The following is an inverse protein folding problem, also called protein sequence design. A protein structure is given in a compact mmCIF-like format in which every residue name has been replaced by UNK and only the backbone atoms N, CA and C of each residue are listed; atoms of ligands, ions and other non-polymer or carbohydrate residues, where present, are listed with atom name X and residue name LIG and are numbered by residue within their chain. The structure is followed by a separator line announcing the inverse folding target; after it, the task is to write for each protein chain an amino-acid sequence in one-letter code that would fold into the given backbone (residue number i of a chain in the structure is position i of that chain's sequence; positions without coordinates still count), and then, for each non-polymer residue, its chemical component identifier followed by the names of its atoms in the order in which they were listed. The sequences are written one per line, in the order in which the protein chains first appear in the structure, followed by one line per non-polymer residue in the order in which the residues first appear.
data_IF_702136071006
#
_entry.id   IF_702136071006
#
_cell.length_a   1.000
_cell.length_b   1.000
_cell.length_c   1.000
_cell.angle_alpha   90.00
_cell.angle_beta   90.00
_cell.angle_gamma   90.00
#
_symmetry.space_group_name_H-M   'P 1'
#
loop_
_entity.id
_entity.type
_entity.pdbx_description
1 polymer ?
#
# COMPACT_ATOMS: atom_id res chain seq x y z
N UNK A 1 -16.87 -0.31 1.17
CA UNK A 1 -17.94 0.37 1.09
C UNK A 1 -19.23 -0.39 2.11
N UNK A 2 -20.03 0.36 3.05
CA UNK A 2 -20.88 -0.25 3.34
C UNK A 2 -21.87 -0.55 2.95
N UNK A 3 -22.33 -2.25 3.23
CA UNK A 3 -23.69 -2.81 2.32
C UNK A 3 -24.73 -1.79 2.50
N UNK A 4 -25.40 -0.87 1.55
CA UNK A 4 -26.19 -0.10 1.65
C UNK A 4 -27.46 -1.45 2.00
N UNK A 5 -28.46 -1.34 2.80
CA UNK A 5 -29.43 -1.99 3.00
C UNK A 5 -30.89 -1.02 2.64
N UNK A 6 -31.61 -2.02 2.30
CA UNK A 6 -33.20 -1.26 1.62
C UNK A 6 -33.97 -0.53 2.51
N UNK A 7 -33.63 -0.44 3.82
CA UNK A 7 -33.92 0.73 4.89
C UNK A 7 -33.60 1.95 4.47
N UNK A 8 -32.15 2.24 3.74
CA UNK A 8 -31.89 3.59 3.72
C UNK A 8 -32.13 4.17 2.86
N UNK A 9 -33.49 3.63 1.64
CA UNK A 9 -33.87 4.33 0.55
C UNK A 9 -35.52 4.73 1.54
N UNK A 10 -35.88 4.93 2.73
CA UNK A 10 -36.81 5.64 3.38
C UNK A 10 -36.41 7.14 3.82
N UNK A 11 -36.66 8.02 3.36
CA UNK A 11 -36.60 9.20 3.62
C UNK A 11 -35.56 9.90 2.57
N UNK A 12 -34.94 9.40 1.02
CA UNK A 12 -34.18 10.06 0.79
C UNK A 12 -35.13 11.43 -0.09
N UNK A 13 -36.18 11.61 0.26
CA UNK A 13 -36.99 13.03 -0.88
C UNK A 13 -37.72 13.96 0.46
N UNK A 14 -37.63 15.39 -0.07
CA UNK A 14 -38.30 16.50 1.44
C UNK A 14 -39.74 15.72 1.32
N UNK A 15 -39.76 16.07 2.85
CA UNK A 15 -41.60 15.90 2.74
C UNK A 15 -42.31 16.94 2.36
N UNK A 16 -43.67 16.55 2.37
CA UNK A 16 -44.37 17.73 1.68
C UNK A 16 -45.07 18.82 2.48
N UNK A 17 -44.64 18.53 3.87
CA UNK A 17 -44.70 19.40 5.12
C UNK A 17 -43.46 20.40 5.11
N UNK A 18 -42.45 19.73 4.90
CA UNK A 18 -41.18 21.43 4.48
C UNK A 18 -41.76 21.98 3.26
N UNK A 19 -42.37 21.40 2.43
CA UNK A 19 -42.59 22.69 1.32
C UNK A 19 -43.80 23.57 1.44
N UNK A 20 -44.82 22.76 2.18
CA UNK A 20 -46.56 23.31 2.79
C UNK A 20 -45.54 24.99 3.68
N UNK A 21 -44.65 24.66 4.43
CA UNK A 21 -44.18 25.49 5.55
C UNK A 21 -43.02 26.81 4.94
N UNK A 22 -42.60 26.54 4.07
CA UNK A 22 -42.14 27.46 2.93
C UNK A 22 -42.73 28.42 2.55
N UNK A 23 -43.99 27.10 1.85
CA UNK A 23 -44.79 28.40 1.09
C UNK A 23 -45.80 29.43 2.21
N UNK A 24 -45.78 28.82 3.44
CA UNK A 24 -46.43 29.83 4.20
C UNK A 24 -45.50 30.71 4.78
N UNK A 25 -44.06 30.52 4.98
CA UNK A 25 -43.20 31.66 5.10
C UNK A 25 -43.10 32.62 3.96
N UNK A 26 -43.45 32.40 2.81
CA UNK A 26 -43.59 33.53 2.00
C UNK A 26 -44.89 34.26 1.94
N UNK A 27 -45.68 33.65 2.65
CA UNK A 27 -47.41 34.25 2.65
C UNK A 27 -48.59 33.60 1.53
N UNK A 28 -48.09 32.60 1.17
CA UNK A 28 -48.70 31.56 0.35
C UNK A 28 -49.77 30.73 1.14
N UNK A 29 -51.04 31.26 2.02
CA UNK A 29 -51.35 30.52 3.25
C UNK A 29 -51.97 29.21 2.77
N UNK A 30 -52.42 28.53 1.41
CA UNK A 30 -52.75 27.25 0.99
C UNK A 30 -52.35 27.05 -0.19
N UNK A 31 -51.19 26.12 -0.18
CA UNK A 31 -51.41 25.06 -1.35
C UNK A 31 -52.63 24.14 -1.85
N UNK A 32 -53.24 24.29 -2.71
CA UNK A 32 -54.71 23.60 -2.64
C UNK A 32 -54.15 22.38 -2.92
N UNK A 33 -53.40 21.90 -4.23
CA UNK A 33 -53.19 20.57 -4.45
C UNK A 33 -51.87 19.89 -3.75
N UNK A 34 -51.95 19.01 -3.11
CA UNK A 34 -50.81 17.90 -2.40
C UNK A 34 -50.03 17.43 -3.31
N UNK A 35 -50.62 17.45 -4.55
CA UNK A 35 -49.99 16.75 -5.40
C UNK A 35 -48.34 17.79 -6.04
N UNK A 36 -48.59 18.89 -6.56
CA UNK A 36 -48.09 19.84 -6.96
C UNK A 36 -47.21 20.26 -5.70
N UNK A 37 -47.33 20.15 -4.38
CA UNK A 37 -46.49 20.02 -3.67
C UNK A 37 -45.38 18.77 -3.23
N UNK A 38 -46.17 17.89 -3.92
CA UNK A 38 -45.11 16.48 -3.67
C UNK A 38 -44.26 16.38 -5.14
N UNK A 39 -44.39 16.41 -6.53
CA UNK A 39 -44.04 16.82 -7.38
C UNK A 39 -42.94 17.73 -7.14
N UNK A 40 -43.07 18.97 -6.47
CA UNK A 40 -42.01 20.15 -6.40
C UNK A 40 -41.18 19.52 -5.07
N UNK A 41 -41.43 18.51 -3.93
CA UNK A 41 -40.59 17.91 -3.13
C UNK A 41 -39.30 17.36 -3.88
N UNK A 42 -39.82 16.66 -4.83
CA UNK A 42 -39.58 15.03 -5.65
C UNK A 42 -38.27 16.06 -6.38
N UNK A 43 -38.68 17.04 -6.95
CA UNK A 43 -37.50 18.32 -8.15
C UNK A 43 -36.60 18.39 -7.09
N UNK A 44 -37.03 19.06 -6.10
CA UNK A 44 -35.94 18.90 -5.14
C UNK A 44 -34.90 18.44 -4.71
N UNK A 45 -35.55 17.43 -4.20
CA UNK A 45 -34.73 16.38 -3.73
C UNK A 45 -33.86 15.79 -5.30
N UNK A 46 -34.54 15.53 -6.21
CA UNK A 46 -33.40 15.44 -7.49
C UNK A 46 -32.42 16.59 -7.10
N UNK A 47 -32.62 17.86 -7.29
CA UNK A 47 -31.96 18.77 -7.50
C UNK A 47 -30.45 18.62 -6.66
N UNK A 48 -31.35 18.38 -5.33
CA UNK A 48 -29.75 18.40 -3.89
C UNK A 48 -29.11 17.29 -4.21
N UNK A 49 -29.61 16.17 -4.79
CA UNK A 49 -28.60 14.93 -5.20
C UNK A 49 -27.68 15.22 -6.29
N UNK A 50 -28.48 15.69 -7.28
CA UNK A 50 -27.00 16.21 -8.15
C UNK A 50 -25.94 17.05 -7.92
N UNK A 51 -26.46 18.55 -6.95
CA UNK A 51 -25.45 19.25 -6.34
C UNK A 51 -24.42 18.09 -5.64
N UNK A 52 -24.53 17.08 -4.57
CA UNK A 52 -24.27 16.73 -4.03
C UNK A 52 -23.21 15.72 -4.57
N UNK A 53 -23.87 15.49 -5.51
CA UNK A 53 -22.98 14.52 -6.77
C UNK A 53 -22.04 15.40 -7.44
N UNK A 54 -22.36 16.18 -7.53
CA UNK A 54 -21.19 17.44 -8.24
C UNK A 54 -19.94 17.71 -6.91
N UNK A 55 -20.05 17.79 -5.74
CA UNK A 55 -19.61 18.22 -4.71
C UNK A 55 -18.66 16.94 -4.63
N UNK A 56 -19.49 15.98 -4.69
CA UNK A 56 -18.57 14.25 -4.20
C UNK A 56 -17.54 14.41 -5.14
N UNK A 57 -17.55 14.93 -6.80
CA UNK A 57 -16.63 14.90 -7.38
C UNK A 57 -15.46 15.51 -7.42
N UNK A 58 -15.64 16.94 -6.76
CA UNK A 58 -14.67 17.39 -5.99
C UNK A 58 -13.67 17.59 -4.79
N UNK A 59 -14.70 16.70 -4.21
CA UNK A 59 -13.81 16.08 -3.02
C UNK A 59 -13.10 14.45 -3.39
N UNK A 60 -13.20 13.99 -4.52
CA UNK A 60 -12.69 12.89 -5.11
C UNK A 60 -11.52 13.40 -5.52
N UNK A 61 -11.18 14.43 -6.55
CA UNK A 61 -10.43 15.41 -7.09
C UNK A 61 -9.27 15.96 -6.49
N UNK A 62 -10.03 16.19 -4.64
CA UNK A 62 -8.52 16.80 -3.63
C UNK A 62 -8.41 15.61 -2.53
N UNK A 63 -8.56 14.41 -3.45
CA UNK A 63 -7.70 12.65 -2.74
C UNK A 63 -8.45 13.41 -1.62
N UNK A 64 -10.19 13.50 -1.25
CA UNK A 64 -10.17 13.94 0.24
C UNK A 64 -11.21 12.62 0.21
N UNK A 65 -12.04 12.11 1.70
CA UNK A 65 -13.05 11.09 1.65
C UNK A 65 -13.82 11.38 2.78
N UNK A 66 -13.69 13.04 3.15
CA UNK A 66 -15.35 13.99 3.87
C UNK A 66 -15.14 14.77 2.47
N UNK A 67 -16.57 15.06 2.53
CA UNK A 67 -17.25 16.22 1.95
C UNK A 67 -17.21 17.67 3.11
N UNK A 68 -16.56 18.70 2.95
CA UNK A 68 -17.09 20.11 3.17
C UNK A 68 -17.31 20.69 2.37
N UNK A 69 -17.49 21.88 3.24
CA UNK A 69 -18.61 23.24 2.81
C UNK A 69 -17.85 23.66 1.38
N UNK A 70 -16.30 23.67 0.95
CA UNK A 70 -15.73 24.22 -0.37
C UNK A 70 -16.20 23.00 -1.34
N UNK A 71 -16.19 22.07 -1.01
CA UNK A 71 -16.52 21.45 -2.24
C UNK A 71 -18.21 21.56 -2.86
N UNK A 72 -18.78 22.13 -1.70
CA UNK A 72 -20.35 22.34 -2.31
C UNK A 72 -20.21 23.61 -2.83
N UNK A 73 -19.56 24.51 -2.38
CA UNK A 73 -19.77 26.32 -3.11
C UNK A 73 -19.16 26.13 -4.31
N UNK A 74 -17.78 25.18 -4.53
CA UNK A 74 -17.30 24.76 -5.87
C UNK A 74 -18.55 24.15 -6.65
N UNK A 75 -19.74 23.26 -6.62
CA UNK A 75 -20.39 22.95 -7.25
C UNK A 75 -22.00 23.59 -7.67
N UNK A 76 -22.18 24.23 -6.65
CA UNK A 76 -23.06 25.63 -7.08
C UNK A 76 -22.77 26.84 -7.77
N UNK A 77 -21.22 27.00 -7.80
CA UNK A 77 -20.75 28.00 -8.54
C UNK A 77 -20.47 27.26 -10.12
N UNK A 78 -20.34 25.71 -10.35
CA UNK A 78 -20.17 25.09 -11.72
C UNK A 78 -21.86 25.05 -12.12
N UNK A 79 -22.98 25.25 -11.23
CA UNK A 79 -24.00 25.48 -11.66
C UNK A 79 -24.59 26.52 -11.55
N UNK A 80 -23.77 27.89 -11.60
CA UNK A 80 -24.25 29.29 -11.36
C UNK A 80 -25.79 29.27 -10.69
N UNK A 81 -25.18 29.17 -9.41
CA UNK A 81 -25.74 29.24 -8.60
C UNK A 81 -25.27 30.47 -7.22
N UNK A 82 -26.17 30.93 -6.91
CA UNK A 82 -25.74 32.11 -5.95
C UNK A 82 -24.37 31.21 -4.76
N UNK A 83 -23.84 31.75 -4.45
CA UNK A 83 -22.76 31.44 -3.32
C UNK A 83 -23.41 31.65 -2.07
N UNK A 84 -23.95 30.65 -1.30
CA UNK A 84 -24.01 30.83 -0.20
C UNK A 84 -22.87 31.27 1.27
N UNK A 85 -23.24 32.08 1.73
CA UNK A 85 -22.25 32.55 3.09
C UNK A 85 -22.89 32.27 4.58
N UNK A 86 -21.56 32.28 4.92
CA UNK A 86 -22.28 31.98 6.71
C UNK A 86 -21.27 30.66 7.17
N UNK A 87 -21.33 29.37 6.20
CA UNK A 87 -20.79 28.22 6.27
C UNK A 87 -19.63 27.92 7.02
N UNK A 88 -18.66 28.76 7.55
CA UNK A 88 -17.28 28.82 8.04
C UNK A 88 -17.42 28.67 9.63
N UNK A 89 -17.85 28.01 10.20
CA UNK A 89 -18.11 27.79 11.77
C UNK A 89 -16.70 26.96 12.37
N UNK A 90 -16.24 27.59 13.19
CA UNK A 90 -15.26 26.96 13.82
C UNK A 90 -15.57 25.57 14.77
N UNK A 91 -16.67 25.66 15.20
CA UNK A 91 -17.52 25.04 16.09
C UNK A 91 -18.95 24.44 15.43
N UNK A 92 -19.02 22.93 15.76
CA UNK A 92 -20.47 22.63 15.20
C UNK A 92 -21.41 23.17 15.94
N UNK A 93 -22.14 23.54 15.10
CA UNK A 93 -23.58 24.54 15.77
C UNK A 93 -24.66 23.10 15.49
N UNK A 94 -24.89 22.95 17.04
CA UNK A 94 -26.01 22.00 17.86
C UNK A 94 -27.30 22.15 16.55
N UNK A 95 -27.96 21.12 15.88
CA UNK A 95 -29.77 21.14 16.11
C UNK A 95 -30.50 21.46 16.77
N UNK A 96 -31.47 22.67 17.78
CA UNK A 96 -32.32 22.79 18.84
C UNK A 96 -33.50 22.03 18.18
N UNK A 97 -34.06 21.13 19.24
CA UNK A 97 -35.32 20.63 18.95
C UNK A 97 -36.22 21.79 19.51
N UNK A 98 -37.52 21.93 19.24
CA UNK A 98 -38.41 22.88 19.81
C UNK A 98 -39.67 22.12 19.61
N UNK A 99 -40.71 22.09 20.57
CA UNK A 99 -42.05 21.38 20.50
C UNK A 99 -42.94 22.08 20.99
N UNK A 100 -44.09 22.75 20.05
CA UNK A 100 -44.76 23.79 20.58
C UNK A 100 -46.06 23.58 19.57
N UNK A 101 -47.31 23.87 19.91
CA UNK A 101 -48.23 24.13 19.37
C UNK A 101 -48.99 22.58 18.38
N UNK A 102 -48.46 21.67 18.98
CA UNK A 102 -48.72 20.49 17.75
C UNK A 102 -47.38 20.43 16.62
N UNK A 103 -46.64 21.13 16.43
CA UNK A 103 -45.87 21.03 15.20
C UNK A 103 -44.09 21.07 16.04
N UNK A 104 -42.99 19.62 15.52
CA UNK A 104 -41.90 19.85 15.76
C UNK A 104 -40.86 20.91 14.91
N UNK A 105 -40.19 21.09 15.50
CA UNK A 105 -39.54 22.59 14.62
C UNK A 105 -37.93 22.63 15.41
N UNK A 106 -37.34 22.35 14.58
CA UNK A 106 -35.33 22.45 14.44
C UNK A 106 -35.12 23.44 14.25
N UNK A 107 -34.48 24.34 14.97
CA UNK A 107 -33.62 25.93 14.71
C UNK A 107 -32.23 25.10 15.58
N UNK A 108 -31.39 26.40 14.79
CA UNK A 108 -30.03 26.47 15.18
C UNK A 108 -29.98 27.84 15.96
N UNK A 109 -29.74 27.79 17.15
CA UNK A 109 -29.40 28.80 18.22
C UNK A 109 -28.42 29.61 18.19
N UNK A 110 -28.91 31.01 17.50
CA UNK A 110 -27.48 32.42 17.55
C UNK A 110 -27.43 32.62 18.66
N UNK A 111 -26.59 32.55 19.56
CA UNK A 111 -26.07 33.46 20.60
C UNK A 111 -25.46 34.73 19.92
N UNK A 112 -26.03 35.89 20.43
CA UNK A 112 -25.34 36.97 20.52
C UNK A 112 -24.00 37.08 21.24
N UNK A 113 -22.96 37.86 20.47
CA UNK A 113 -21.19 37.46 21.21
C UNK A 113 -21.00 38.89 20.97
N UNK A 114 -20.31 39.26 21.85
CA UNK A 114 -19.82 40.87 22.40
C UNK A 114 -18.88 40.91 21.86
N UNK A 115 -18.39 42.09 20.50
CA UNK A 115 -17.60 42.57 19.83
C UNK A 115 -16.43 42.85 20.77
N UNK A 116 -16.17 42.95 21.93
CA UNK A 116 -15.18 43.18 23.02
C UNK A 116 -14.35 41.84 23.26
N UNK A 117 -15.41 40.63 23.57
CA UNK A 117 -14.30 39.27 23.41
C UNK A 117 -14.53 38.87 22.25
N UNK A 118 -14.55 39.05 21.19
CA UNK A 118 -14.28 38.74 19.66
C UNK A 118 -12.91 39.37 19.60
N UNK A 119 -12.24 40.64 20.09
CA UNK A 119 -11.38 41.26 19.83
C UNK A 119 -9.83 40.90 20.62
N UNK A 120 -10.26 40.63 21.82
CA UNK A 120 -9.52 39.96 22.68
C UNK A 120 -9.20 38.30 22.39
N UNK A 121 -10.18 37.70 21.87
CA UNK A 121 -10.25 36.46 21.75
C UNK A 121 -9.29 36.26 19.91
N UNK A 122 -7.83 35.99 20.84
CA UNK A 122 -6.88 34.88 20.01
C UNK A 122 -6.38 34.80 18.43
N UNK A 123 -5.10 35.15 18.42
CA UNK A 123 -4.41 34.79 17.50
C UNK A 123 -4.28 33.44 17.28
N UNK A 124 -4.71 32.79 16.18
CA UNK A 124 -4.79 30.95 16.23
C UNK A 124 -3.41 30.65 16.04
N UNK A 125 -2.61 30.29 16.57
CA UNK A 125 -1.08 29.17 16.53
C UNK A 125 -1.33 29.48 15.14
N UNK A 126 -0.34 29.84 14.13
CA UNK A 126 0.45 29.07 12.56
C UNK A 126 0.58 27.53 12.55
N UNK A 127 -0.11 26.76 11.47
CA UNK A 127 0.24 25.46 11.21
C UNK A 127 1.69 25.36 11.26
N UNK A 128 2.58 24.43 11.32
CA UNK A 128 3.85 23.91 10.84
C UNK A 128 3.57 23.67 9.34
N UNK A 129 4.87 24.30 8.67
CA UNK A 129 5.03 24.11 6.66
C UNK A 129 5.38 22.66 6.77
N UNK A 130 4.52 22.61 5.46
CA UNK A 130 4.40 20.94 5.06
C UNK A 130 6.05 20.42 4.73
N UNK A 131 6.08 19.51 5.30
CA UNK A 131 7.46 18.70 4.84
C UNK A 131 7.48 17.57 4.96
N UNK A 132 7.97 16.73 4.15
CA UNK A 132 8.20 15.36 3.67
C UNK A 132 9.00 14.62 4.37
N UNK A 133 8.43 13.30 4.72
CA UNK A 133 9.48 11.88 5.65
C UNK A 133 9.12 10.95 4.79
N UNK A 134 10.23 10.26 4.42
CA UNK A 134 10.54 8.90 3.74
C UNK A 134 10.71 7.89 4.92
N UNK A 135 9.98 6.84 4.79
CA UNK A 135 9.99 5.75 5.32
C UNK A 135 10.23 3.90 4.38
N UNK A 136 11.16 3.34 4.52
CA UNK A 136 10.92 2.00 4.05
C UNK A 136 9.39 1.49 4.50
N UNK A 137 8.47 1.17 3.17
CA UNK A 137 7.35 0.37 3.91
C UNK A 137 7.41 -0.93 3.81
N UNK A 138 7.93 -1.60 2.27
CA UNK A 138 8.38 -2.98 2.44
C UNK A 138 9.69 -3.16 1.86
N UNK A 139 10.48 -4.68 1.91
CA UNK A 139 11.89 -4.48 1.65
C UNK A 139 11.73 -6.25 1.16
N UNK A 140 11.57 -6.63 0.26
CA UNK A 140 11.50 -7.83 -0.60
C UNK A 140 9.70 -8.26 -0.12
N UNK A 141 8.68 -7.32 -0.29
CA UNK A 141 7.14 -7.57 0.68
C UNK A 141 7.35 -7.74 2.09
N UNK A 142 8.56 -7.87 2.58
CA UNK A 142 8.86 -7.68 4.07
C UNK A 142 8.36 -6.13 4.49
N UNK A 143 6.89 -6.59 4.85
CA UNK A 143 6.93 -4.97 6.01
C UNK A 143 7.90 -4.80 7.35
N UNK A 144 9.13 -3.84 7.57
CA UNK A 144 9.89 -3.75 8.77
C UNK A 144 9.25 -3.46 9.68
N UNK A 145 9.75 -3.52 10.82
CA UNK A 145 8.86 -3.42 12.16
C UNK A 145 9.51 -2.16 12.48
N UNK A 146 9.07 -0.52 11.90
CA UNK A 146 9.78 0.47 12.36
C UNK A 146 8.15 0.70 13.02
N UNK A 147 8.58 2.30 14.22
CA UNK A 147 7.34 2.69 14.32
C UNK A 147 6.68 3.47 13.37
N UNK A 148 6.64 3.58 12.36
CA UNK A 148 6.08 4.28 10.89
C UNK A 148 5.23 3.51 10.44
N UNK A 149 5.53 1.89 10.65
CA UNK A 149 4.90 0.73 10.04
C UNK A 149 3.47 0.40 10.79
N UNK A 150 2.43 -0.28 10.68
CA UNK A 150 1.62 -0.52 11.20
C UNK A 150 2.21 -2.09 11.34
N UNK A 151 1.41 -2.09 12.97
CA UNK A 151 1.43 -3.57 13.52
C UNK A 151 1.59 -4.89 12.45
N UNK A 152 2.26 -5.49 12.28
CA UNK A 152 1.87 -7.33 11.63
C UNK A 152 0.54 -7.42 11.70
N UNK A 153 -0.41 -7.25 11.27
CA UNK A 153 -2.01 -7.69 11.54
C UNK A 153 -1.73 -9.33 11.98
N UNK A 154 -2.81 -9.80 12.96
CA UNK A 154 -3.17 -11.13 13.50
C UNK A 154 -3.87 -11.58 12.64
N UNK A 155 -3.39 -12.96 12.01
CA UNK A 155 -3.74 -13.59 11.10
C UNK A 155 -5.19 -13.91 10.71
N UNK A 156 -5.68 -13.69 11.57
CA UNK A 156 -7.40 -13.70 12.04
C UNK A 156 -7.97 -12.20 11.30
N UNK A 157 -7.07 -11.19 11.30
CA UNK A 157 -7.79 -9.73 10.95
C UNK A 157 -7.59 -10.06 9.18
N UNK A 158 -6.08 -10.75 8.45
CA UNK A 158 -5.75 -10.60 7.27
C UNK A 158 -6.74 -11.66 6.48
N UNK A 159 -7.32 -12.98 7.48
CA UNK A 159 -8.54 -13.84 6.68
C UNK A 159 -9.63 -12.92 6.33
N UNK A 160 -10.12 -11.78 7.29
CA UNK A 160 -11.25 -11.61 7.11
C UNK A 160 -11.69 -10.59 6.16
N UNK A 161 -10.32 -9.93 5.27
CA UNK A 161 -10.18 -8.46 4.31
C UNK A 161 -9.51 -9.61 3.10
N UNK A 162 -8.88 -10.62 3.25
CA UNK A 162 -8.72 -11.58 1.73
C UNK A 162 -9.97 -12.05 0.87
N UNK A 163 -10.19 -11.24 0.42
CA UNK A 163 -10.76 -12.41 -1.16
C UNK A 163 -10.24 -13.75 -1.65
N UNK A 164 -10.35 -14.75 -0.80
CA UNK A 164 -9.73 -15.37 -1.65
C UNK A 164 -10.97 -15.97 -2.51
N UNK A 165 -10.16 -15.98 -4.11
CA UNK A 165 -11.45 -16.53 -5.20
C UNK A 165 -11.90 -17.76 -4.85
N UNK A 166 -10.96 -18.73 -4.34
CA UNK A 166 -11.05 -20.15 -4.20
C UNK A 166 -12.13 -20.31 -3.66
N UNK A 167 -13.17 -19.59 -2.59
CA UNK A 167 -13.69 -19.99 -1.59
C UNK A 167 -15.49 -20.31 -1.62
N UNK A 168 -15.38 -19.91 -3.13
CA UNK A 168 -16.97 -20.06 -3.26
C UNK A 168 -17.50 -21.20 -3.11
N UNK A 169 -17.13 -22.32 -2.41
CA UNK A 169 -18.39 -23.56 -2.61
C UNK A 169 -20.25 -22.78 -2.74
N UNK A 170 -21.26 -23.60 -3.17
CA UNK A 170 -21.96 -22.75 -3.41
C UNK A 170 -23.30 -23.77 -2.07
N UNK A 171 -23.85 -22.34 -1.69
CA UNK A 171 -24.98 -22.95 -0.46
C UNK A 171 -25.97 -23.50 -0.67
N UNK A 172 -26.20 -24.57 -0.43
CA UNK A 172 -27.16 -25.15 -0.63
C UNK A 172 -28.61 -24.78 0.92
N UNK A 173 -29.32 -24.49 0.73
CA UNK A 173 -30.29 -23.84 1.98
C UNK A 173 -31.07 -25.54 2.51
N UNK A 174 -30.58 -25.67 3.60
CA UNK A 174 -32.16 -25.85 4.61
C UNK A 174 -32.46 -25.80 5.70
N UNK A 175 -33.31 -25.55 6.06
CA UNK A 175 -33.68 -24.67 7.73
C UNK A 175 -33.82 -26.39 8.83
N UNK A 176 -33.00 -25.16 9.76
CA UNK A 176 -33.87 -26.41 10.82
C UNK A 176 -33.10 -25.95 12.53
N UNK A 177 -33.91 -26.14 13.82
CA UNK A 177 -33.62 -25.05 14.60
C UNK A 177 -32.83 -26.10 15.63
N UNK A 178 -32.34 -25.33 16.90
CA UNK A 178 -31.30 -25.62 17.84
C UNK A 178 -31.51 -26.53 19.20
N UNK A 179 -30.52 -26.89 19.60
CA UNK A 179 -30.38 -27.49 21.25
C UNK A 179 -29.54 -27.98 21.56
N UNK A 180 -28.40 -27.41 22.57
CA UNK A 180 -27.67 -27.96 23.75
C UNK A 180 -27.18 -29.08 23.70
N UNK A 181 -25.86 -29.67 23.81
CA UNK A 181 -25.24 -30.80 24.83
C UNK A 181 -23.42 -31.06 24.49
N UNK A 182 -23.41 -31.36 25.31
CA UNK A 182 -21.43 -31.17 25.55
C UNK A 182 -20.97 -32.99 25.26
N UNK A 183 -20.63 -33.24 24.72
CA UNK A 183 -19.52 -34.83 24.94
C UNK A 183 -18.50 -34.43 23.72
N UNK A 184 -17.21 -34.56 24.77
CA UNK A 184 -16.49 -35.13 24.60
C UNK A 184 -15.67 -36.48 23.22
N UNK A 185 -14.22 -35.93 22.58
CA UNK A 185 -13.14 -36.67 22.25
C UNK A 185 -13.62 -37.66 21.09
N UNK A 186 -13.03 -37.78 19.83
CA UNK A 186 -12.36 -38.53 19.09
C UNK A 186 -11.08 -37.76 18.60
N UNK A 187 -10.02 -39.13 18.71
CA UNK A 187 -8.71 -38.76 18.06
C UNK A 187 -8.93 -38.56 16.56
N UNK A 188 -8.61 -36.96 15.88
CA UNK A 188 -8.24 -37.29 15.01
C UNK A 188 -6.47 -37.14 14.89
N UNK A 189 -6.35 -38.03 14.76
CA UNK A 189 -4.67 -38.33 14.07
C UNK A 189 -4.02 -36.85 13.15
N UNK A 190 -3.21 -35.97 13.75
CA UNK A 190 -3.03 -34.70 13.21
C UNK A 190 -1.83 -35.28 12.20
N UNK A 191 -2.07 -35.66 11.19
CA UNK A 191 -1.13 -36.08 10.36
C UNK A 191 -0.55 -34.66 10.27
N UNK A 192 0.90 -34.47 10.65
CA UNK A 192 1.24 -33.66 10.94
C UNK A 192 2.37 -33.67 9.00
N UNK A 193 1.60 -33.13 8.06
CA UNK A 193 2.06 -32.69 6.85
C UNK A 193 2.87 -31.96 7.16
N UNK A 194 4.06 -32.53 7.30
CA UNK A 194 5.45 -31.65 7.03
C UNK A 194 5.51 -30.47 5.89
N UNK A 195 4.59 -29.35 6.25
CA UNK A 195 4.91 -28.18 5.35
C UNK A 195 6.06 -28.53 3.92
N UNK A 196 5.07 -28.73 3.02
CA UNK A 196 6.28 -29.13 2.21
C UNK A 196 6.55 -27.64 1.91
N UNK A 197 7.83 -27.66 2.11
CA UNK A 197 8.15 -26.36 2.08
C UNK A 197 8.37 -25.58 0.43
N UNK A 198 7.26 -24.84 0.83
CA UNK A 198 7.19 -24.29 -0.94
C UNK A 198 8.48 -23.61 -1.28
N UNK A 199 9.55 -24.51 -2.03
CA UNK A 199 10.95 -23.93 -2.17
C UNK A 199 11.03 -22.59 -3.14
N UNK A 200 11.45 -21.79 -2.48
CA UNK A 200 11.60 -20.45 -2.87
C UNK A 200 11.80 -20.39 -4.08
N UNK A 201 12.25 -21.02 -5.03
CA UNK A 201 12.69 -21.26 -6.18
C UNK A 201 11.79 -22.77 -6.82
N UNK A 202 11.49 -21.72 -8.32
CA UNK A 202 10.75 -22.95 -9.10
C UNK A 202 11.77 -23.97 -9.65
N UNK A 203 11.23 -25.11 -10.17
CA UNK A 203 12.21 -26.40 -10.94
C UNK A 203 12.74 -25.42 -11.95
N UNK A 204 12.48 -24.93 -13.19
CA UNK A 204 13.00 -24.43 -13.96
C UNK A 204 14.09 -23.16 -13.42
N UNK A 205 14.03 -22.31 -12.31
CA UNK A 205 15.04 -21.88 -11.81
C UNK A 205 15.97 -22.33 -11.13
N UNK A 206 15.58 -23.30 -10.37
CA UNK A 206 16.75 -24.94 -10.19
C UNK A 206 17.58 -24.96 -11.22
N UNK A 207 16.89 -25.54 -12.14
CA UNK A 207 17.67 -26.29 -12.94
C UNK A 207 19.04 -24.91 -13.80
N UNK A 208 17.91 -23.71 -13.67
CA UNK A 208 18.85 -22.80 -14.28
C UNK A 208 20.72 -22.45 -13.47
N UNK A 209 20.01 -22.57 -12.27
CA UNK A 209 20.96 -22.40 -11.62
C UNK A 209 22.27 -23.47 -11.58
N UNK A 210 21.54 -24.58 -11.41
CA UNK A 210 22.60 -25.85 -11.55
C UNK A 210 23.47 -25.32 -12.97
N UNK A 211 22.62 -25.23 -13.87
CA UNK A 211 23.23 -25.32 -15.53
C UNK A 211 24.33 -24.20 -15.69
N UNK A 212 23.99 -22.94 -15.26
CA UNK A 212 24.60 -21.87 -15.14
C UNK A 212 26.07 -21.89 -14.15
N UNK A 213 25.46 -22.30 -13.02
CA UNK A 213 26.83 -22.83 -11.72
C UNK A 213 28.10 -24.07 -12.79
N UNK A 214 27.45 -24.53 -13.25
CA UNK A 214 28.01 -25.61 -13.90
C UNK A 214 28.87 -25.08 -15.19
N UNK A 215 28.22 -24.25 -16.04
CA UNK A 215 28.63 -23.69 -17.17
C UNK A 215 29.77 -22.66 -16.57
N UNK A 216 30.05 -22.23 -15.63
CA UNK A 216 30.96 -21.05 -15.60
C UNK A 216 32.09 -21.89 -15.02
N UNK A 217 31.64 -22.99 -14.03
CA UNK A 217 32.99 -23.50 -13.88
C UNK A 217 33.64 -24.66 -14.65
N UNK A 218 33.18 -24.90 -15.95
CA UNK A 218 33.21 -25.78 -17.08
C UNK A 218 34.33 -25.58 -17.78
N UNK A 219 35.51 -26.80 -18.21
CA UNK A 219 36.40 -26.33 -18.93
C UNK A 219 36.04 -25.84 -20.60
N UNK A 220 34.88 -25.88 -20.38
CA UNK A 220 34.23 -25.24 -22.34
C UNK A 220 34.39 -23.81 -21.91
N UNK A 221 35.29 -23.18 -22.74
CA UNK A 221 35.09 -21.43 -23.13
C UNK A 221 33.89 -20.89 -23.98
N UNK A 222 33.44 -21.32 -24.88
CA UNK A 222 31.87 -21.27 -25.40
C UNK A 222 30.93 -20.89 -24.51
N UNK A 223 30.57 -22.43 -23.51
CA UNK A 223 29.58 -22.54 -22.67
C UNK A 223 29.87 -21.25 -21.77
N UNK A 224 30.86 -21.09 -21.38
CA UNK A 224 31.18 -20.35 -20.43
C UNK A 224 30.98 -18.48 -20.46
N UNK A 225 31.08 -18.53 -21.95
CA UNK A 225 31.02 -17.00 -22.12
C UNK A 225 29.18 -16.71 -22.42
N UNK A 226 28.67 -17.74 -23.09
CA UNK A 226 27.19 -17.98 -22.91
C UNK A 226 26.79 -17.43 -21.23
N UNK A 227 27.03 -18.17 -20.75
CA UNK A 227 26.60 -18.25 -19.46
C UNK A 227 27.03 -17.22 -18.80
N UNK A 228 28.08 -16.04 -18.89
CA UNK A 228 28.24 -15.34 -18.28
C UNK A 228 27.32 -13.87 -18.94
N UNK A 229 27.49 -13.99 -20.31
CA UNK A 229 26.61 -13.28 -20.72
C UNK A 229 24.84 -13.20 -20.38
N UNK A 230 24.15 -14.66 -19.74
CA UNK A 230 23.04 -14.62 -19.40
C UNK A 230 23.24 -14.35 -18.23
N UNK A 231 24.01 -13.57 -17.41
CA UNK A 231 23.97 -13.49 -15.73
C UNK A 231 24.26 -11.59 -16.07
N UNK A 232 24.52 -11.45 -17.08
CA UNK A 232 24.98 -10.05 -17.20
C UNK A 232 23.46 -9.37 -17.64
N UNK A 233 22.53 -10.21 -18.45
CA UNK A 233 21.43 -9.49 -19.07
C UNK A 233 20.11 -9.90 -18.70
N UNK A 234 19.80 -11.27 -18.04
CA UNK A 234 18.93 -11.98 -17.35
C UNK A 234 18.20 -10.90 -16.01
N UNK A 235 17.32 -9.99 -16.12
CA UNK A 235 16.13 -9.47 -15.74
C UNK A 235 15.62 -10.44 -14.29
N UNK A 236 15.43 -12.19 -14.27
CA UNK A 236 15.04 -12.62 -13.21
C UNK A 236 15.60 -13.25 -12.40
N UNK A 237 16.93 -12.95 -12.36
CA UNK A 237 18.09 -13.80 -11.41
C UNK A 237 17.65 -13.10 -9.53
N UNK A 238 17.04 -12.60 -9.27
CA UNK A 238 17.00 -11.28 -8.08
C UNK A 238 16.43 -12.33 -6.39
N UNK A 239 15.47 -13.45 -7.51
CA UNK A 239 15.59 -14.78 -6.23
C UNK A 239 16.50 -15.95 -6.12
N UNK A 240 17.24 -15.71 -7.23
CA UNK A 240 18.47 -17.06 -7.45
C UNK A 240 19.86 -16.15 -6.52
N UNK A 241 19.95 -14.24 -6.56
CA UNK A 241 21.07 -13.95 -6.27
C UNK A 241 21.71 -14.17 -4.97
N UNK A 242 21.12 -14.72 -3.64
CA UNK A 242 21.33 -14.73 -2.73
C UNK A 242 21.90 -16.05 -2.53
N UNK A 243 21.30 -16.93 -3.26
CA UNK A 243 22.31 -18.47 -3.65
C UNK A 243 23.26 -18.44 -4.49
N UNK A 244 23.87 -17.69 -5.48
CA UNK A 244 24.58 -17.47 -6.11
C UNK A 244 25.85 -16.82 -5.22
N UNK A 245 25.73 -15.76 -4.59
CA UNK A 245 26.71 -14.94 -3.83
C UNK A 245 26.95 -15.66 -2.72
N UNK A 246 26.53 -16.79 -1.82
CA UNK A 246 26.58 -17.77 -1.32
C UNK A 246 27.36 -19.27 -2.05
N UNK A 247 27.25 -19.28 -2.87
CA UNK A 247 28.31 -20.28 -4.13
C UNK A 247 29.51 -19.64 -4.37
N UNK A 248 29.71 -18.63 -4.69
CA UNK A 248 30.87 -17.75 -5.15
C UNK A 248 31.51 -17.69 -3.81
N UNK A 249 31.05 -16.98 -2.71
CA UNK A 249 31.63 -17.02 -1.26
C UNK A 249 32.46 -18.34 -0.88
N UNK A 250 31.79 -19.42 -1.16
CA UNK A 250 32.11 -20.79 -0.92
C UNK A 250 33.06 -21.36 -1.35
N UNK A 251 33.22 -21.25 -3.15
CA UNK A 251 33.87 -21.28 -4.60
C UNK A 251 35.27 -20.58 -3.50
N UNK A 252 35.23 -19.25 -3.35
CA UNK A 252 36.27 -18.78 -3.72
C UNK A 252 37.32 -19.42 -2.08
N UNK A 253 36.13 -19.61 -1.61
CA UNK A 253 36.80 -20.00 0.48
C UNK A 253 37.90 -20.91 0.17
N UNK A 254 37.35 -22.30 -0.64
CA UNK A 254 37.75 -23.53 -0.85
C UNK A 254 38.76 -23.71 -1.82
N UNK A 255 39.03 -22.56 -3.15
CA UNK A 255 39.53 -22.64 -4.17
C UNK A 255 40.92 -21.72 -3.76
N UNK A 256 41.02 -21.02 -2.90
CA UNK A 256 42.08 -19.80 -2.21
C UNK A 256 43.02 -21.01 -1.60
N UNK A 257 42.10 -21.98 -0.63
CA UNK A 257 43.05 -23.01 -0.02
C UNK A 257 43.46 -23.87 -0.53
N UNK A 258 43.34 -24.18 -1.84
CA UNK A 258 43.55 -25.09 -2.97
C UNK A 258 44.94 -24.81 -3.97
N UNK A 259 44.81 -23.36 -4.10
CA UNK A 259 45.34 -22.31 -4.95
C UNK A 259 45.24 -22.90 -6.67
N UNK A 260 44.03 -22.73 -6.21
CA UNK A 260 43.75 -23.07 -7.95
C UNK A 260 42.68 -21.66 -8.34
N UNK A 261 44.21 -21.24 -8.90
CA UNK A 261 44.26 -19.84 -9.84
C UNK A 261 43.22 -19.96 -11.25
N UNK A 262 42.39 -21.03 -11.98
CA UNK A 262 41.92 -21.31 -12.81
C UNK A 262 40.34 -20.70 -12.29
N UNK A 263 39.86 -21.57 -11.51
CA UNK A 263 38.91 -21.22 -10.76
C UNK A 263 38.07 -20.33 -10.11
N UNK A 264 39.58 -19.57 -9.75
CA UNK A 264 39.31 -17.76 -8.81
C UNK A 264 38.90 -17.14 -9.84
N UNK A 265 39.68 -17.11 -11.51
CA UNK A 265 39.23 -16.41 -12.00
C UNK A 265 37.68 -16.63 -12.80
N UNK A 266 37.88 -17.87 -12.92
CA UNK A 266 35.79 -18.03 -13.20
C UNK A 266 35.08 -17.08 -12.52
N UNK A 267 35.21 -17.47 -11.13
CA UNK A 267 34.49 -17.24 -10.45
C UNK A 267 34.14 -15.34 -10.09
N UNK A 268 35.67 -14.86 -10.25
CA UNK A 268 35.76 -13.50 -10.83
C UNK A 268 35.09 -12.81 -11.37
N UNK A 269 35.05 -13.41 -12.92
CA UNK A 269 34.47 -13.22 -14.02
C UNK A 269 32.63 -13.03 -13.61
N UNK A 270 32.47 -13.93 -12.93
CA UNK A 270 30.85 -14.36 -12.67
C UNK A 270 30.29 -13.39 -11.98
N UNK A 271 31.40 -12.74 -11.04
CA UNK A 271 31.16 -11.07 -10.06
C UNK A 271 30.74 -10.43 -10.81
N UNK A 272 31.81 -10.18 -11.78
CA UNK A 272 31.75 -8.79 -12.59
C UNK A 272 30.94 -9.14 -13.85
N UNK A 273 30.28 -9.82 -14.03
CA UNK A 273 28.86 -10.13 -14.80
C UNK A 273 27.32 -9.97 -14.05
N UNK A 274 27.56 -10.93 -12.36
CA UNK A 274 26.64 -10.16 -11.54
C UNK A 274 26.47 -8.42 -11.69
N UNK A 275 27.60 -7.30 -11.20
CA UNK A 275 27.76 -6.22 -11.38
C UNK A 275 27.18 -5.66 -12.36
N UNK A 276 27.79 -5.90 -13.46
CA UNK A 276 27.24 -4.88 -15.22
C UNK A 276 26.23 -5.53 -14.97
N UNK A 277 25.32 -5.76 -14.36
CA UNK A 277 23.70 -6.36 -14.55
C UNK A 277 22.62 -5.03 -14.25
N UNK A 278 22.37 -4.12 -14.99
CA UNK A 278 21.65 -2.76 -14.28
C UNK A 278 20.23 -3.04 -13.92
N UNK A 279 19.54 -4.92 -14.29
CA UNK A 279 18.33 -5.16 -13.85
C UNK A 279 18.41 -5.57 -12.44
N UNK A 280 19.29 -5.47 -11.90
CA UNK A 280 19.76 -6.38 -10.00
C UNK A 280 20.09 -4.96 -9.23
N UNK A 281 18.77 -4.27 -8.53
CA UNK A 281 19.00 -3.48 -7.44
C UNK A 281 20.05 -4.10 -5.92
N UNK A 282 21.45 -3.89 -6.49
CA UNK A 282 22.83 -5.08 -5.66
C UNK A 282 22.40 -3.99 -4.73
N UNK A 283 22.45 -2.41 -5.09
CA UNK A 283 22.10 -1.24 -4.00
C UNK A 283 21.56 -1.61 -2.44
N UNK A 284 20.50 -2.88 -2.47
CA UNK A 284 20.55 -3.36 -0.81
C UNK A 284 21.55 -4.18 -0.36
N UNK A 285 22.45 -3.29 0.64
CA UNK A 285 23.69 -3.20 1.52
C UNK A 285 23.92 -4.72 1.64
N UNK A 286 23.48 -5.92 2.12
CA UNK A 286 23.49 -6.75 2.43
C UNK A 286 24.05 -8.02 0.74
N UNK A 287 24.39 -7.46 -0.40
CA UNK A 287 24.94 -8.03 -1.45
C UNK A 287 26.43 -7.67 -1.64
N UNK A 288 26.26 -6.24 -1.56
CA UNK A 288 27.56 -5.34 -1.67
C UNK A 288 28.28 -5.84 -0.35
N UNK A 289 27.94 -5.86 0.47
CA UNK A 289 28.67 -6.11 1.97
C UNK A 289 29.00 -7.88 1.78
N UNK A 290 28.53 -8.06 1.33
CA UNK A 290 29.10 -9.36 0.95
C UNK A 290 29.98 -9.83 -0.19
N UNK A 291 29.78 -8.93 -1.45
CA UNK A 291 30.79 -8.99 -2.21
C UNK A 291 32.44 -8.61 -1.82
N UNK A 292 32.06 -7.66 -1.12
CA UNK A 292 32.98 -6.66 -0.46
C UNK A 292 34.18 -7.79 0.06
N UNK A 293 33.17 -8.56 1.38
CA UNK A 293 33.86 -9.36 2.21
C UNK A 293 34.36 -10.52 1.71
N UNK A 294 34.51 -11.03 0.12
CA UNK A 294 35.22 -12.61 -0.80
C UNK A 294 35.88 -11.62 -1.12
N UNK A 295 36.33 -10.35 -1.33
CA UNK A 295 37.22 -9.54 -2.34
C UNK A 295 38.20 -9.30 -1.71
N UNK A 296 37.78 -8.57 -0.38
CA UNK A 296 38.57 -8.31 0.48
C UNK A 296 39.35 -9.76 1.01
N UNK A 297 38.66 -10.98 1.25
CA UNK A 297 39.38 -12.33 1.98
C UNK A 297 40.26 -12.76 0.56
N UNK A 298 40.05 -12.72 -0.44
CA UNK A 298 40.55 -13.05 -1.42
C UNK A 298 42.12 -12.34 -2.03
N UNK A 299 42.30 -10.75 -1.45
CA UNK A 299 43.32 -10.26 -1.72
C UNK A 299 44.00 -10.33 -0.51
N UNK A 300 43.78 -10.31 0.96
CA UNK A 300 44.64 -10.65 1.80
C UNK A 300 45.51 -11.50 2.00
N UNK A 301 45.08 -12.95 1.20
CA UNK A 301 45.57 -14.75 0.87
C UNK A 301 46.36 -14.19 -0.19
N UNK A 302 45.76 -13.86 -1.35
CA UNK A 302 46.89 -13.35 -2.53
C UNK A 302 48.33 -12.64 -2.33
N UNK A 303 47.95 -11.49 -1.31
CA UNK A 303 49.23 -11.03 -1.12
C UNK A 303 50.22 -12.30 -0.64
N UNK A 304 49.78 -13.39 0.19
CA UNK A 304 50.67 -14.21 0.77
C UNK A 304 51.28 -15.09 -0.36
N UNK A 305 50.56 -15.09 -1.42
CA UNK A 305 50.64 -16.54 -2.97
C UNK A 305 51.18 -16.68 -4.16
N UNK A 306 50.99 -15.33 -4.98
CA UNK A 306 51.99 -15.38 -6.14
C UNK A 306 51.55 -13.71 -6.79
N UNK A 307 52.26 -13.64 -7.35
CA UNK A 307 52.71 -11.94 -8.48
C UNK A 307 51.50 -12.28 -9.77
N UNK A 308 50.83 -13.53 -10.44
CA UNK A 308 50.55 -13.48 -11.81
C UNK A 308 49.47 -12.91 -11.82
N UNK A 309 48.11 -12.99 -10.70
CA UNK A 309 46.54 -12.87 -10.68
C UNK A 309 46.61 -11.27 -10.50
N UNK A 310 47.66 -10.48 -9.71
CA UNK A 310 47.31 -9.47 -9.46
C UNK A 310 46.46 -8.29 -10.56
N UNK A 311 46.52 -8.11 -11.20
CA UNK A 311 45.87 -7.30 -12.96
C UNK A 311 44.47 -7.83 -12.75
N UNK A 312 44.07 -8.99 -12.83
CA UNK A 312 42.26 -9.04 -13.44
C UNK A 312 41.56 -8.99 -11.46
N UNK A 313 42.54 -9.16 -10.29
CA UNK A 313 42.22 -8.70 -9.00
C UNK A 313 42.27 -7.57 -8.75
N UNK A 314 43.32 -6.82 -9.45
CA UNK A 314 43.12 -5.25 -9.28
C UNK A 314 42.06 -4.40 -10.03
N UNK A 315 41.58 -5.09 -11.01
CA UNK A 315 40.42 -4.62 -11.77
C UNK A 315 39.26 -4.65 -11.11
N UNK A 316 39.50 -5.91 -10.62
CA UNK A 316 37.66 -6.60 -9.77
C UNK A 316 37.69 -5.25 -8.29
N UNK A 317 38.62 -5.28 -8.19
CA UNK A 317 38.96 -4.23 -6.95
C UNK A 317 39.00 -2.92 -7.13
N UNK A 318 39.09 -2.64 -8.36
CA UNK A 318 38.72 -0.89 -8.87
C UNK A 318 37.58 -1.39 -8.97
N UNK A 319 36.95 -2.25 -9.86
CA UNK A 319 35.59 -1.86 -10.31
C UNK A 319 34.25 -1.72 -8.74
N UNK A 320 34.92 -2.53 -7.91
CA UNK A 320 34.36 -2.94 -6.58
C UNK A 320 34.35 -1.41 -5.60
N UNK A 321 35.90 -0.83 -5.96
CA UNK A 321 35.96 0.69 -5.39
C UNK A 321 35.20 1.18 -5.82
N UNK A 322 35.19 1.75 -6.80
CA UNK A 322 34.46 2.33 -7.75
C UNK A 322 32.87 2.37 -7.87
N UNK A 323 32.20 1.35 -7.98
CA UNK A 323 31.10 0.84 -7.46
C UNK A 323 30.89 1.40 -5.71
N UNK A 324 31.78 1.20 -4.57
CA UNK A 324 31.77 1.67 -3.21
C UNK A 324 32.19 2.89 -3.11
N UNK A 325 32.77 3.71 -4.02
CA UNK A 325 32.79 5.21 -3.94
C UNK A 325 31.38 5.57 -4.74
N UNK A 326 30.60 4.81 -5.58
CA UNK A 326 29.76 5.73 -5.87
C UNK A 326 28.56 5.18 -5.09
N UNK A 327 28.78 4.24 -4.19
CA UNK A 327 27.75 4.19 -3.23
C UNK A 327 27.44 4.79 -1.70
N UNK A 328 28.63 4.92 -1.71
CA UNK A 328 29.05 5.89 -0.34
C UNK A 328 28.74 8.03 -0.51
#
# INVERSE_FOLDING_TARGET
MSRLTEHDLYGTNFSIESVKVIAESIGIGFLADDDAAKELAEDLSYRVKHIIQDAAKFMHHAKRTKLMPSDVDAALKVKSFEPQYGFQASEPLPFRFASGGGRELHFIEEKEVDLNDLLQNVNPKAPLECTLRSHWLCIDGIQPTIPENPPPATKNAQKQESVDPANKKPVKETSGKPTTGKQKLRNVETVQIKQLATHELSVEQQLYYKEITEACVGSDEGRRAEALQSLASDPGLHEMLPRMCTFIIEGVRVNVVQNNLALLIYLMRMVKALLDNQSLYLEKYVSIHIFLFVVLQMLINLYIYTSGLKNIILEVYYDFHYLFGAIL
#
